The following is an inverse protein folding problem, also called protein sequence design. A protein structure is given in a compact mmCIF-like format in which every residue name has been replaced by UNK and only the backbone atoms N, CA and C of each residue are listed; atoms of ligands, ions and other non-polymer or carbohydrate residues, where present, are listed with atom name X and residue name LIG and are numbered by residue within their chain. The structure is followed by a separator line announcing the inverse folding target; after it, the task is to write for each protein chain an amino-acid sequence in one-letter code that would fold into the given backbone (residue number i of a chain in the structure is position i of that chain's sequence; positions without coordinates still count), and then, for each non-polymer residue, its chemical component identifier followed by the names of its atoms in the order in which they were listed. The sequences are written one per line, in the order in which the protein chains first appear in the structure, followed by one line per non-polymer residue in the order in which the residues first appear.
data_IF_115503909450
#
_entry.id   IF_115503909450
#
_cell.length_a   1.000
_cell.length_b   1.000
_cell.length_c   1.000
_cell.angle_alpha   90.00
_cell.angle_beta   90.00
_cell.angle_gamma   90.00
#
_symmetry.space_group_name_H-M   'P 1'
#
loop_
_entity.id
_entity.type
_entity.pdbx_description
1 polymer ?
#
# COMPACT_ATOMS: atom_id res chain seq x y z
N UNK A 1 -12.85 10.62 4.99
CA UNK A 1 -12.04 10.55 3.72
C UNK A 1 -12.96 10.59 2.97
N UNK A 2 -13.10 11.65 2.23
CA UNK A 2 -14.25 12.23 0.95
C UNK A 2 -14.52 13.54 1.00
N UNK A 3 -13.83 14.95 0.55
CA UNK A 3 -14.98 15.43 0.82
C UNK A 3 -16.01 15.56 -0.01
N UNK A 4 -17.51 16.30 0.05
CA UNK A 4 -18.32 16.48 -0.87
C UNK A 4 -17.79 17.51 -2.22
N UNK A 5 -18.00 16.78 -3.44
CA UNK A 5 -17.80 17.86 -4.17
C UNK A 5 -18.81 18.59 -4.74
N UNK A 6 -20.10 18.73 -3.83
CA UNK A 6 -21.16 19.49 -4.25
C UNK A 6 -21.37 20.52 -4.05
N UNK A 7 -20.46 21.05 -2.50
CA UNK A 7 -20.34 22.53 -1.73
C UNK A 7 -21.74 22.90 -1.81
N UNK A 8 -22.00 24.22 -1.45
CA UNK A 8 -23.61 24.53 -0.76
C UNK A 8 -24.30 25.30 -1.98
N UNK A 9 -26.16 25.92 -1.44
CA UNK A 9 -26.79 26.22 -2.56
C UNK A 9 -25.84 27.64 -2.63
N UNK A 10 -25.69 28.64 -2.26
CA UNK A 10 -24.89 29.95 -1.91
C UNK A 10 -23.43 29.83 -3.02
N UNK A 11 -22.96 28.73 -2.89
CA UNK A 11 -21.18 28.47 -3.03
C UNK A 11 -21.55 26.79 -3.63
N UNK A 12 -22.11 26.90 -5.01
CA UNK A 12 -21.81 25.42 -5.99
C UNK A 12 -20.42 24.92 -6.27
N UNK A 13 -20.05 24.02 -5.89
CA UNK A 13 -18.63 22.91 -5.66
C UNK A 13 -19.09 22.44 -7.66
N UNK A 14 -17.40 22.82 -8.04
CA UNK A 14 -17.15 22.22 -9.20
C UNK A 14 -16.56 20.87 -9.70
N UNK A 15 -16.57 19.76 -11.05
CA UNK A 15 -16.66 18.99 -11.00
C UNK A 15 -17.27 17.89 -10.25
N UNK A 16 -18.68 18.21 -10.14
CA UNK A 16 -19.27 17.41 -8.82
C UNK A 16 -19.75 16.09 -9.44
N UNK A 17 -20.03 16.14 -11.19
CA UNK A 17 -20.49 14.89 -11.78
C UNK A 17 -19.13 14.06 -11.97
N UNK A 18 -18.10 14.64 -12.06
CA UNK A 18 -16.65 13.70 -12.57
C UNK A 18 -16.22 13.52 -11.37
N UNK A 19 -16.61 13.54 -9.96
CA UNK A 19 -15.89 12.75 -8.96
C UNK A 19 -16.94 12.00 -8.36
N UNK A 20 -18.51 12.04 -8.61
CA UNK A 20 -19.29 11.67 -8.01
C UNK A 20 -19.66 9.87 -7.98
N UNK A 21 -18.78 9.55 -8.71
CA UNK A 21 -18.87 7.85 -8.94
C UNK A 21 -17.37 7.68 -8.04
N UNK A 22 -16.23 8.35 -7.98
CA UNK A 22 -15.08 7.78 -7.22
C UNK A 22 -15.59 8.18 -5.80
N UNK A 23 -16.32 9.31 -4.91
CA UNK A 23 -16.91 9.41 -4.24
C UNK A 23 -18.06 8.31 -3.74
N UNK A 24 -18.58 7.57 -4.64
CA UNK A 24 -19.34 6.21 -3.72
C UNK A 24 -19.05 5.40 -4.15
N UNK A 25 -17.96 5.11 -4.89
CA UNK A 25 -16.92 4.01 -4.17
C UNK A 25 -15.98 3.82 -3.22
N UNK A 26 -15.59 5.49 -2.48
CA UNK A 26 -14.91 5.49 -1.21
C UNK A 26 -15.52 5.12 -0.44
N UNK A 27 -17.37 6.09 -0.48
CA UNK A 27 -17.76 5.96 0.73
C UNK A 27 -18.35 4.31 1.41
N UNK A 28 -18.48 3.70 0.22
CA UNK A 28 -18.92 2.12 -0.06
C UNK A 28 -17.94 1.39 0.76
N UNK A 29 -16.80 1.71 0.55
CA UNK A 29 -15.74 1.18 0.78
C UNK A 29 -15.39 1.18 2.28
N UNK A 30 -15.67 2.49 3.19
CA UNK A 30 -16.07 3.23 4.72
C UNK A 30 -14.77 2.78 5.12
N UNK A 31 -13.51 3.69 4.68
CA UNK A 31 -12.65 3.39 5.12
C UNK A 31 -12.24 4.41 6.30
N UNK A 32 -12.97 5.07 6.24
CA UNK A 32 -13.02 6.07 7.95
C UNK A 32 -13.40 5.07 9.09
N UNK A 33 -14.54 3.88 8.93
CA UNK A 33 -14.84 2.95 9.64
C UNK A 33 -13.79 1.96 10.12
N UNK A 34 -13.31 1.76 8.79
CA UNK A 34 -12.25 0.79 8.96
C UNK A 34 -11.24 1.11 10.02
N UNK A 35 -10.42 2.53 9.82
CA UNK A 35 -9.51 3.02 10.67
C UNK A 35 -10.40 2.82 11.81
N UNK A 36 -11.25 3.33 12.64
CA UNK A 36 -11.59 3.66 14.21
C UNK A 36 -11.85 2.25 14.31
N UNK A 37 -12.14 1.01 13.47
CA UNK A 37 -12.14 -0.48 14.13
C UNK A 37 -10.99 -0.56 14.47
N UNK A 38 -9.71 -0.34 13.41
CA UNK A 38 -8.09 -0.50 14.08
C UNK A 38 -7.57 -0.08 15.30
N UNK A 39 -7.98 1.45 15.72
CA UNK A 39 -7.67 2.14 16.59
C UNK A 39 -8.15 1.51 17.60
N UNK A 40 -9.23 1.26 17.69
CA UNK A 40 -10.22 0.66 18.67
C UNK A 40 -10.04 -1.12 19.46
N UNK A 41 -10.06 -1.82 18.41
CA UNK A 41 -9.55 -3.07 18.40
C UNK A 41 -8.11 -3.82 18.36
N UNK A 42 -7.32 -2.87 17.29
CA UNK A 42 -5.84 -3.27 17.79
C UNK A 42 -5.12 -2.76 18.96
N UNK A 43 -3.70 -2.75 19.56
CA UNK A 43 -3.04 -1.88 20.54
C UNK A 43 -2.31 -0.35 19.04
N UNK A 44 -0.98 -0.61 18.77
CA UNK A 44 -0.83 0.03 18.62
C UNK A 44 -0.79 0.11 16.72
N UNK A 45 -1.40 1.39 16.14
CA UNK A 45 -2.23 1.55 14.46
C UNK A 45 -1.06 2.62 14.57
N UNK A 46 -0.22 1.96 13.07
CA UNK A 46 0.55 3.10 12.79
C UNK A 46 0.23 3.53 11.10
N UNK A 47 -0.46 4.81 10.78
CA UNK A 47 -0.44 5.58 9.59
C UNK A 47 1.03 5.54 8.85
N UNK A 48 0.71 5.22 7.62
CA UNK A 48 1.78 5.58 6.30
C UNK A 48 1.15 6.08 5.23
N UNK A 49 2.04 6.84 4.83
CA UNK A 49 1.52 7.43 3.24
C UNK A 49 1.49 6.74 2.15
N UNK A 50 0.62 6.35 1.68
CA UNK A 50 0.14 5.12 1.01
C UNK A 50 0.61 5.32 -0.41
N UNK A 51 1.44 6.77 -0.43
CA UNK A 51 1.14 7.34 -2.16
C UNK A 51 2.55 6.51 -2.40
N UNK A 52 2.90 6.08 -4.11
CA UNK A 52 3.98 5.42 -4.45
C UNK A 52 4.37 4.53 -4.00
N UNK A 53 3.58 3.77 -2.86
CA UNK A 53 4.13 2.44 -2.28
C UNK A 53 3.51 1.00 -3.04
N UNK A 54 2.84 1.05 -4.34
CA UNK A 54 2.66 -0.04 -5.22
C UNK A 54 3.39 0.04 -6.57
N UNK A 55 4.33 1.22 -6.84
CA UNK A 55 5.15 1.52 -7.90
C UNK A 55 6.59 1.98 -7.55
N UNK A 56 7.31 1.80 -6.00
CA UNK A 56 8.15 1.44 -5.26
C UNK A 56 8.84 0.21 -5.68
N UNK A 57 10.00 0.05 -6.34
CA UNK A 57 10.21 -1.70 -5.73
C UNK A 57 10.93 -1.72 -4.64
N UNK A 58 10.87 -2.43 -3.58
CA UNK A 58 11.02 -2.87 -2.06
C UNK A 58 12.38 -3.40 -2.39
N UNK A 59 13.67 -3.29 -3.60
CA UNK A 59 14.74 -4.56 -3.30
C UNK A 59 15.46 -2.86 -3.35
N UNK A 60 15.12 -1.98 -4.88
CA UNK A 60 16.39 -1.04 -4.90
C UNK A 60 15.43 -0.13 -4.86
N UNK A 61 14.54 0.58 -4.54
CA UNK A 61 13.96 2.08 -4.26
C UNK A 61 13.26 2.08 -5.40
N UNK A 62 13.72 2.05 -7.23
CA UNK A 62 13.25 2.36 -7.64
C UNK A 62 11.76 2.64 -8.03
N UNK A 63 11.00 3.85 -8.08
CA UNK A 63 9.98 4.73 -7.96
C UNK A 63 9.56 4.72 -9.95
N UNK A 64 8.67 3.41 -10.63
CA UNK A 64 7.88 3.92 -11.41
C UNK A 64 6.48 3.29 -11.92
N UNK A 65 5.38 3.83 -12.82
CA UNK A 65 4.19 3.49 -13.29
C UNK A 65 4.16 1.93 -13.92
N UNK A 66 4.95 1.80 -14.47
CA UNK A 66 5.49 0.82 -14.99
C UNK A 66 5.75 -0.79 -14.41
N UNK A 67 6.15 -0.42 -13.12
CA UNK A 67 6.68 -1.41 -12.43
C UNK A 67 5.44 -2.16 -12.18
N UNK A 68 4.12 -1.78 -11.87
CA UNK A 68 2.90 -2.58 -11.29
C UNK A 68 2.15 -2.75 -12.96
N UNK A 69 2.29 -3.84 -13.43
CA UNK A 69 1.81 -4.26 -14.45
C UNK A 69 0.22 -4.65 -14.53
N UNK A 70 0.12 -5.33 -13.66
CA UNK A 70 -1.32 -5.07 -13.23
C UNK A 70 -2.02 -5.84 -11.83
N UNK A 71 -3.17 -6.11 -11.61
CA UNK A 71 -3.48 -6.27 -10.25
C UNK A 71 -2.51 -7.09 -9.77
N UNK A 72 -1.91 -8.13 -9.90
CA UNK A 72 -1.45 -9.38 -9.39
C UNK A 72 0.00 -9.15 -9.75
N UNK A 73 0.42 -8.88 -10.40
CA UNK A 73 1.84 -8.39 -11.04
C UNK A 73 2.78 -7.29 -11.07
N UNK A 74 4.00 -7.40 -10.34
CA UNK A 74 5.35 -6.44 -10.62
C UNK A 74 6.08 -6.97 -11.02
N UNK A 75 6.82 -6.00 -11.70
CA UNK A 75 8.21 -6.18 -12.51
C UNK A 75 8.71 -5.32 -12.31
N UNK A 76 9.84 -4.77 -11.35
CA UNK A 76 10.76 -3.43 -11.47
C UNK A 76 11.50 -3.23 -13.41
N UNK A 77 11.14 -2.21 -13.86
CA UNK A 77 11.97 -1.97 -14.70
C UNK A 77 13.58 -1.80 -14.51
N UNK A 78 14.13 -1.68 -13.01
CA UNK A 78 15.52 -1.23 -13.06
C UNK A 78 16.08 -2.05 -12.97
N UNK A 79 16.04 -3.26 -12.48
CA UNK A 79 16.31 -4.21 -11.26
C UNK A 79 15.60 -5.74 -11.97
N UNK A 80 14.91 -5.42 -12.52
CA UNK A 80 13.91 -6.81 -13.21
C UNK A 80 13.60 -7.25 -12.09
N UNK A 81 13.86 -7.05 -10.44
CA UNK A 81 12.62 -7.83 -9.72
C UNK A 81 11.27 -8.05 -9.70
N UNK A 82 10.95 -9.30 -9.89
CA UNK A 82 9.82 -9.53 -9.79
C UNK A 82 8.75 -10.19 -8.58
N UNK A 83 7.55 -10.09 -8.50
CA UNK A 83 6.73 -10.41 -7.27
C UNK A 83 5.10 -10.24 -7.47
N UNK A 84 4.18 -11.01 -6.68
CA UNK A 84 3.28 -10.30 -6.31
C UNK A 84 2.98 -8.48 -6.18
N UNK A 85 1.98 -8.36 -6.59
CA UNK A 85 1.89 -6.43 -6.71
C UNK A 85 1.67 -6.26 -5.27
N UNK A 86 1.07 -7.07 -4.65
CA UNK A 86 0.46 -6.61 -3.05
C UNK A 86 1.63 -6.92 -2.16
N UNK A 87 2.36 -8.23 -2.29
CA UNK A 87 3.44 -8.45 -1.60
C UNK A 87 4.67 -7.00 -1.45
N UNK A 88 4.99 -6.79 -2.62
CA UNK A 88 5.80 -5.96 -2.68
C UNK A 88 5.41 -4.39 -2.09
N UNK A 89 3.99 -4.39 -2.42
CA UNK A 89 3.83 -3.02 -1.87
C UNK A 89 3.62 -3.38 -0.03
N UNK A 90 3.54 -4.50 -0.01
CA UNK A 90 3.47 -4.98 1.62
C UNK A 90 4.47 -4.56 2.22
N UNK A 91 5.87 -4.76 1.74
CA UNK A 91 6.66 -4.64 1.95
C UNK A 91 7.48 -3.03 2.36
N UNK A 92 6.97 -2.47 1.37
CA UNK A 92 6.87 -0.83 1.03
C UNK A 92 6.78 -0.05 2.47
N UNK A 93 5.26 -0.65 2.34
CA UNK A 93 4.00 0.06 3.57
C UNK A 93 4.96 -0.12 5.05
N UNK A 94 5.69 -1.99 5.48
CA UNK A 94 6.18 -2.13 6.44
C UNK A 94 7.67 -1.18 6.67
N UNK A 95 8.57 -1.35 5.53
CA UNK A 95 9.44 -0.13 6.09
C UNK A 95 9.47 1.18 5.97
N UNK A 96 7.86 2.04 5.54
CA UNK A 96 7.77 2.86 5.54
C UNK A 96 7.12 3.02 7.04
N UNK A 97 6.14 2.53 7.68
CA UNK A 97 5.56 2.28 8.99
C UNK A 97 6.86 2.20 10.47
N UNK A 98 8.09 1.09 9.86
CA UNK A 98 9.30 1.14 10.98
C UNK A 98 9.77 2.71 10.62
N UNK A 99 9.96 3.39 9.61
CA UNK A 99 10.65 4.49 9.31
C UNK A 99 10.06 5.46 10.67
N UNK A 100 8.24 5.42 10.57
CA UNK A 100 7.55 6.52 10.71
C UNK A 100 7.58 6.04 12.42
N UNK A 101 7.78 4.74 13.32
CA UNK A 101 7.39 4.20 14.28
C UNK A 101 9.06 4.58 14.80
N UNK A 102 10.01 5.11 14.95
CA UNK A 102 11.19 5.17 15.05
C UNK A 102 12.03 4.32 15.44
N UNK A 103 11.31 2.59 14.80
CA UNK A 103 11.82 1.35 14.99
C UNK A 103 13.09 0.95 14.32
N UNK A 104 13.59 1.95 13.84
CA UNK A 104 14.75 1.45 12.80
C UNK A 104 15.55 0.72 12.67
N UNK A 105 16.19 0.18 14.14
CA UNK A 105 17.07 -1.12 14.76
C UNK A 105 16.22 -2.95 15.17
N UNK A 106 14.99 -2.60 14.90
CA UNK A 106 14.66 -3.93 14.43
C UNK A 106 14.06 -4.52 13.20
N UNK A 107 14.26 -4.32 12.54
CA UNK A 107 13.58 -4.60 11.32
C UNK A 107 15.07 -5.39 10.46
N UNK A 108 16.20 -5.41 11.72
CA UNK A 108 17.41 -6.33 10.92
C UNK A 108 17.75 -7.61 11.03
N UNK A 109 17.75 -7.78 12.48
CA UNK A 109 17.30 -8.77 13.23
C UNK A 109 16.35 -10.18 12.48
N UNK A 110 14.77 -10.00 12.18
CA UNK A 110 14.21 -11.14 11.80
C UNK A 110 14.21 -11.07 10.05
N UNK A 111 14.99 -10.10 9.23
CA UNK A 111 14.98 -10.08 8.03
C UNK A 111 16.29 -11.20 7.37
N UNK A 112 17.34 -11.95 8.30
CA UNK A 112 18.34 -12.40 8.59
C UNK A 112 17.64 -14.26 8.60
N UNK A 113 16.41 -14.38 9.69
CA UNK A 113 15.92 -15.85 9.93
C UNK A 113 15.04 -15.86 8.81
N UNK A 114 14.20 -14.93 7.92
CA UNK A 114 13.17 -15.57 7.19
C UNK A 114 13.90 -16.14 5.98
N UNK A 115 14.97 -15.38 5.77
CA UNK A 115 15.99 -15.93 4.35
C UNK A 115 16.20 -17.37 4.25
N UNK A 116 16.41 -17.82 5.36
CA UNK A 116 16.63 -19.19 5.24
C UNK A 116 15.61 -20.23 5.03
N UNK A 117 13.95 -19.57 4.99
CA UNK A 117 13.14 -20.31 4.74
C UNK A 117 12.46 -20.35 3.68
N UNK A 118 12.68 -19.51 2.61
CA UNK A 118 11.99 -19.56 1.42
C UNK A 118 12.96 -20.94 0.56
N UNK A 119 14.25 -20.90 1.02
CA UNK A 119 14.96 -21.53 -0.27
C UNK A 119 14.68 -22.87 -0.68
N UNK A 120 14.11 -23.29 0.88
CA UNK A 120 13.55 -24.70 1.12
C UNK A 120 12.25 -25.21 0.45
N UNK A 121 11.47 -24.10 -0.12
CA UNK A 121 9.72 -24.42 -0.76
C UNK A 121 10.09 -24.47 -1.76
N UNK A 122 10.72 -23.44 -3.02
CA UNK A 122 10.51 -23.74 -4.22
C UNK A 122 10.90 -24.88 -5.35
N UNK A 123 9.81 -25.74 -5.26
CA UNK A 123 9.89 -27.73 -5.30
C UNK A 123 8.37 -28.09 -5.50
N UNK A 124 7.82 -26.26 -5.16
CA UNK A 124 6.05 -26.59 -5.81
C UNK A 124 5.43 -25.60 -6.61
N UNK A 125 5.67 -25.93 -7.80
CA UNK A 125 5.06 -25.40 -8.81
C UNK A 125 3.51 -24.94 -9.18
N UNK A 126 2.92 -23.92 -8.75
CA UNK A 126 1.27 -23.55 -9.17
C UNK A 126 1.34 -22.19 -9.93
N UNK A 127 1.24 -22.09 -11.06
CA UNK A 127 0.63 -21.48 -11.97
C UNK A 127 -0.82 -20.52 -11.59
#
# INVERSE_FOLDING_TARGET
MTASAKGTAENPGKNVNAKAGLNRTMLNASHGRFNQYCDYKFGTVVGVDPRYTSQTCNVCGHVDKANRQSQCRFKCVSCGHADHADLNASANILASGIGAAGRREAFSLETSMNRQIDLAETDNGYY
#
